data_IF_609976124363
#
_entry.id   IF_609976124363
#
_cell.length_a   1.000
_cell.length_b   1.000
_cell.length_c   1.000
_cell.angle_alpha   90.00
_cell.angle_beta   90.00
_cell.angle_gamma   90.00
#
_symmetry.space_group_name_H-M   'P 1'
#
loop_
_entity.id
_entity.type
_entity.pdbx_description
1 polymer ?
#
# COMPACT_ATOMS: atom_id res chain seq x y z
N UNK A 1 -22.07 -31.35 -41.35
CA UNK A 1 -23.18 -30.66 -39.88
C UNK A 1 -21.83 -30.97 -38.93
N UNK A 2 -20.68 -32.27 -38.26
CA UNK A 2 -19.98 -32.25 -37.03
C UNK A 2 -19.11 -30.99 -37.56
N UNK A 3 -18.42 -30.80 -38.65
CA UNK A 3 -17.56 -29.25 -38.67
C UNK A 3 -18.12 -28.11 -38.29
N UNK A 4 -19.37 -27.60 -38.56
CA UNK A 4 -19.94 -26.59 -38.33
C UNK A 4 -20.10 -26.14 -36.76
N UNK A 5 -20.71 -27.12 -36.08
CA UNK A 5 -20.69 -27.17 -34.59
C UNK A 5 -19.39 -26.84 -33.77
N UNK A 6 -18.12 -27.59 -34.52
CA UNK A 6 -16.82 -27.29 -33.69
C UNK A 6 -16.44 -26.08 -34.04
N UNK A 7 -16.68 -25.60 -34.75
CA UNK A 7 -16.36 -23.95 -35.28
C UNK A 7 -17.15 -23.12 -33.84
N UNK A 8 -18.30 -23.59 -33.93
CA UNK A 8 -18.96 -22.73 -33.10
C UNK A 8 -18.93 -23.27 -31.58
N UNK A 9 -18.57 -24.42 -30.63
CA UNK A 9 -17.87 -24.65 -29.69
C UNK A 9 -16.37 -24.12 -29.31
N UNK A 10 -15.93 -23.83 -30.38
CA UNK A 10 -14.73 -22.65 -30.30
C UNK A 10 -14.46 -21.31 -30.11
N UNK A 11 -15.39 -20.66 -31.11
CA UNK A 11 -15.99 -19.14 -30.89
C UNK A 11 -16.51 -19.15 -28.98
N UNK A 12 -17.38 -20.25 -28.90
CA UNK A 12 -17.86 -20.24 -27.71
C UNK A 12 -16.75 -20.22 -26.60
N UNK A 13 -15.61 -21.38 -26.41
CA UNK A 13 -14.91 -20.80 -25.72
C UNK A 13 -14.13 -20.03 -25.65
N UNK A 14 -13.98 -19.28 -26.76
CA UNK A 14 -12.84 -18.04 -26.89
C UNK A 14 -13.75 -16.73 -25.89
N UNK A 15 -15.13 -16.79 -26.81
CA UNK A 15 -15.85 -16.10 -25.63
C UNK A 15 -16.06 -15.88 -24.00
N UNK A 16 -15.73 -17.02 -24.04
CA UNK A 16 -16.32 -17.32 -22.28
C UNK A 16 -14.87 -16.95 -21.88
N UNK A 17 -13.56 -17.56 -22.41
CA UNK A 17 -11.76 -17.17 -21.97
C UNK A 17 -12.31 -15.40 -22.12
N UNK A 18 -12.45 -14.68 -23.03
CA UNK A 18 -12.97 -13.14 -23.15
C UNK A 18 -13.48 -12.92 -21.61
N UNK A 19 -14.73 -13.45 -21.61
CA UNK A 19 -15.43 -12.97 -20.32
C UNK A 19 -14.41 -13.26 -19.08
N UNK A 20 -14.40 -14.40 -18.79
CA UNK A 20 -13.12 -14.84 -17.45
C UNK A 20 -11.95 -13.54 -17.25
N UNK A 21 -11.52 -13.07 -18.53
CA UNK A 21 -10.20 -12.04 -18.61
C UNK A 21 -10.80 -10.65 -18.06
N UNK A 22 -12.03 -10.53 -18.44
CA UNK A 22 -12.60 -8.91 -17.77
C UNK A 22 -12.51 -8.84 -16.21
N UNK A 23 -12.64 -9.89 -15.31
CA UNK A 23 -12.68 -9.58 -14.12
C UNK A 23 -11.20 -9.44 -13.08
N UNK A 24 -10.21 -9.40 -13.92
CA UNK A 24 -8.58 -9.11 -13.21
C UNK A 24 -8.63 -7.79 -12.98
N UNK A 25 -9.24 -6.65 -13.45
CA UNK A 25 -8.85 -5.65 -13.75
C UNK A 25 -9.50 -4.22 -12.35
N UNK A 26 -9.46 -4.61 -11.33
CA UNK A 26 -10.18 -3.53 -10.52
C UNK A 26 -10.15 -4.02 -9.29
N UNK A 27 -8.51 -3.69 -8.78
CA UNK A 27 -8.12 -3.44 -7.31
C UNK A 27 -9.21 -2.73 -6.87
N UNK A 28 -10.37 -3.07 -5.71
CA UNK A 28 -11.14 -2.27 -5.32
C UNK A 28 -10.13 -1.64 -3.80
N UNK A 29 -9.96 -0.41 -4.23
CA UNK A 29 -9.43 0.31 -2.76
C UNK A 29 -10.57 -0.43 -1.65
N UNK A 30 -10.08 -1.25 -0.19
CA UNK A 30 -11.00 -1.61 0.15
C UNK A 30 -11.68 -0.64 1.23
N UNK A 31 -13.08 -0.59 0.84
CA UNK A 31 -13.78 0.89 1.62
C UNK A 31 -13.05 2.43 1.38
N UNK A 32 -12.38 2.32 0.31
CA UNK A 32 -11.69 3.77 0.60
C UNK A 32 -10.75 3.92 0.87
N UNK A 33 -10.11 3.12 1.89
CA UNK A 33 -9.11 3.35 2.62
C UNK A 33 -7.85 3.42 2.24
N UNK A 34 -6.71 3.80 2.30
CA UNK A 34 -5.32 3.95 2.30
C UNK A 34 -4.83 2.43 2.48
N UNK A 35 -3.93 1.77 1.56
CA UNK A 35 -3.03 0.79 1.92
C UNK A 35 -1.94 1.40 3.06
N UNK A 36 -2.09 0.84 4.55
CA UNK A 36 -1.21 1.10 5.87
C UNK A 36 -1.61 2.30 5.97
N UNK A 37 -2.44 3.08 5.52
CA UNK A 37 -2.99 4.31 5.98
C UNK A 37 -2.99 4.40 7.50
N UNK A 38 -3.05 3.93 8.42
CA UNK A 38 -2.74 3.91 9.78
C UNK A 38 -1.51 3.74 10.35
N UNK A 39 -0.47 3.20 9.17
CA UNK A 39 0.77 3.43 9.56
C UNK A 39 1.38 2.12 10.41
N UNK A 40 0.59 0.66 10.86
CA UNK A 40 0.68 -0.61 12.14
C UNK A 40 1.66 -1.07 10.95
N UNK A 41 2.06 -1.27 9.41
CA UNK A 41 3.10 -2.05 8.84
C UNK A 41 4.23 -1.15 9.03
N UNK A 42 5.54 -1.55 9.78
CA UNK A 42 6.90 -0.94 9.97
C UNK A 42 7.22 -0.98 8.63
N UNK A 43 8.59 -0.25 9.19
CA UNK A 43 9.52 -0.35 7.81
C UNK A 43 10.08 -1.49 8.53
N UNK A 44 11.53 -2.21 7.56
CA UNK A 44 12.48 -3.20 8.37
C UNK A 44 13.43 -2.59 9.32
N UNK A 45 13.50 -3.04 10.26
CA UNK A 45 14.54 -2.29 11.35
C UNK A 45 15.84 -2.37 10.68
N UNK A 46 16.52 -3.03 9.14
CA UNK A 46 18.02 -2.86 8.39
C UNK A 46 17.73 -1.04 7.82
N UNK A 47 16.21 -0.43 7.64
CA UNK A 47 15.45 0.76 6.98
C UNK A 47 15.37 1.95 8.07
N UNK A 48 16.03 1.78 9.09
CA UNK A 48 15.57 2.49 10.41
C UNK A 48 17.21 3.02 10.68
N UNK A 49 17.67 4.20 11.09
CA UNK A 49 18.31 4.86 11.25
C UNK A 49 17.71 5.68 12.88
N UNK A 50 17.77 4.80 13.92
CA UNK A 50 16.96 5.20 14.66
C UNK A 50 15.46 5.05 14.71
N UNK A 51 14.83 6.42 14.49
CA UNK A 51 13.46 6.69 14.25
C UNK A 51 13.46 7.00 12.71
N UNK A 52 14.12 7.67 12.27
CA UNK A 52 14.41 8.00 10.99
C UNK A 52 14.23 6.59 9.94
N UNK A 53 13.50 6.86 8.96
CA UNK A 53 13.54 6.16 7.98
C UNK A 53 14.37 6.54 6.56
N UNK A 54 15.58 5.36 6.55
CA UNK A 54 16.79 5.56 5.11
C UNK A 54 16.01 4.69 4.22
N UNK A 55 15.76 5.71 3.04
CA UNK A 55 14.80 4.76 1.82
C UNK A 55 13.70 5.30 1.97
N UNK A 56 13.37 5.61 0.42
CA UNK A 56 12.04 6.54 -0.13
C UNK A 56 10.93 5.43 -0.55
N UNK A 57 11.55 4.16 -0.53
CA UNK A 57 10.31 2.84 -0.49
C UNK A 57 10.14 1.77 0.98
N UNK A 58 10.68 2.38 1.79
CA UNK A 58 10.90 1.81 3.31
C UNK A 58 9.98 1.57 4.28
N UNK A 59 9.07 2.56 3.60
CA UNK A 59 7.55 2.23 4.41
C UNK A 59 6.28 1.70 3.57
N UNK A 60 6.15 0.87 4.60
CA UNK A 60 5.04 -0.04 3.29
C UNK A 60 4.39 0.93 2.82
N UNK A 61 3.93 0.60 1.40
CA UNK A 61 2.96 1.37 0.62
C UNK A 61 3.07 2.64 0.48
N UNK A 62 4.37 3.41 0.91
CA UNK A 62 3.99 5.11 1.00
C UNK A 62 5.71 4.82 0.14
N UNK A 63 5.72 5.89 -0.69
CA UNK A 63 7.22 6.78 -1.18
C UNK A 63 7.08 7.79 -0.86
N UNK A 64 8.68 7.96 -0.23
CA UNK A 64 9.10 9.05 1.12
C UNK A 64 9.75 9.90 0.09
N UNK A 65 9.95 11.24 0.63
CA UNK A 65 10.82 12.22 0.25
C UNK A 65 11.12 13.32 1.39
N UNK A 66 12.37 13.73 1.85
CA UNK A 66 12.63 14.63 2.67
C UNK A 66 13.10 13.32 3.88
N UNK A 67 12.83 14.58 5.26
CA UNK A 67 12.94 13.72 6.50
C UNK A 67 11.64 12.88 7.23
N UNK A 68 12.12 11.25 7.05
CA UNK A 68 10.41 11.11 7.71
C UNK A 68 10.82 10.41 9.04
N UNK A 69 10.09 10.30 9.96
CA UNK A 69 10.13 9.15 11.19
C UNK A 69 9.17 8.04 11.00
N UNK A 70 9.63 7.22 11.48
CA UNK A 70 8.24 6.19 12.02
C UNK A 70 8.35 5.79 14.04
N UNK A 71 7.32 6.49 14.18
CA UNK A 71 7.42 6.85 15.20
C UNK A 71 6.23 5.63 16.23
N UNK A 72 7.24 5.31 17.56
CA UNK A 72 5.71 4.03 18.60
C UNK A 72 5.24 5.03 19.49
N UNK A 73 4.11 4.59 19.86
CA UNK A 73 2.99 5.54 21.00
C UNK A 73 4.09 5.31 22.16
N UNK A 74 4.09 5.99 23.01
CA UNK A 74 4.78 6.04 24.36
C UNK A 74 6.55 6.30 24.06
N UNK A 75 6.87 6.74 23.02
CA UNK A 75 7.97 7.16 23.17
C UNK A 75 8.82 8.95 23.56
N UNK A 76 9.68 9.00 23.94
CA UNK A 76 10.06 10.23 24.04
C UNK A 76 10.63 10.94 23.03
N UNK A 77 10.57 12.47 23.26
CA UNK A 77 10.56 13.47 22.95
C UNK A 77 11.74 14.38 23.91
N UNK A 78 12.93 14.01 24.37
CA UNK A 78 13.07 15.00 25.44
C UNK A 78 12.26 14.55 26.77
N UNK A 79 11.84 15.11 27.62
CA UNK A 79 10.77 14.95 29.05
C UNK A 79 9.44 15.13 27.91
N UNK A 80 8.83 14.94 26.68
CA UNK A 80 7.51 14.76 26.06
C UNK A 80 7.19 13.68 25.63
N UNK A 81 6.52 13.18 26.58
CA UNK A 81 5.48 11.87 25.99
C UNK A 81 4.86 12.03 24.66
N UNK A 82 5.42 11.27 23.45
CA UNK A 82 4.25 11.18 22.12
C UNK A 82 3.09 10.26 22.29
N UNK A 83 2.02 10.85 22.14
CA UNK A 83 0.53 10.12 22.13
C UNK A 83 0.11 9.75 20.57
N UNK A 84 0.32 8.52 19.90
CA UNK A 84 -0.26 8.09 19.09
C UNK A 84 -1.99 8.17 19.44
N UNK A 85 -2.73 8.89 18.87
CA UNK A 85 -4.30 8.77 19.01
C UNK A 85 -4.51 7.57 18.58
N UNK A 86 -4.34 7.15 17.60
CA UNK A 86 -5.25 5.89 16.67
C UNK A 86 -3.78 4.90 16.85
N UNK A 87 -3.80 3.85 17.01
CA UNK A 87 -3.07 2.83 17.19
C UNK A 87 -1.57 2.79 17.99
N UNK A 88 -0.36 2.04 17.47
CA UNK A 88 0.59 1.91 18.36
C UNK A 88 1.47 2.36 17.62
N UNK A 89 1.24 3.45 16.24
CA UNK A 89 2.35 3.42 15.54
C UNK A 89 1.88 5.15 14.31
N UNK A 90 2.98 5.87 14.16
CA UNK A 90 2.91 7.28 13.32
C UNK A 90 3.76 7.10 12.46
N UNK A 91 3.69 8.08 10.98
CA UNK A 91 5.05 8.54 10.85
C UNK A 91 5.04 10.19 10.75
N UNK A 92 6.10 10.92 11.29
CA UNK A 92 6.45 11.85 11.36
C UNK A 92 6.71 12.92 10.58
N UNK A 93 6.83 13.84 10.01
CA UNK A 93 7.00 14.51 8.50
C UNK A 93 8.03 15.95 9.03
N UNK A 94 9.40 15.69 8.55
CA UNK A 94 10.04 17.00 8.46
C UNK A 94 9.98 18.11 7.78
N UNK A 95 10.23 19.12 7.76
CA UNK A 95 10.26 19.78 7.20
C UNK A 95 9.84 19.58 5.38
N UNK A 96 9.29 20.54 5.29
CA UNK A 96 9.32 19.90 3.08
C UNK A 96 8.98 18.25 2.58
N UNK A 97 8.91 17.08 4.05
CA UNK A 97 9.17 16.13 3.53
C UNK A 97 7.80 15.44 3.09
N UNK A 98 7.86 14.41 2.61
CA UNK A 98 6.54 13.84 1.79
C UNK A 98 6.29 12.45 1.86
N UNK A 99 4.92 12.14 2.16
CA UNK A 99 4.33 10.72 2.41
C UNK A 99 3.99 10.57 0.95
N UNK A 100 3.50 9.53 -0.08
CA UNK A 100 3.19 9.55 -1.48
C UNK A 100 2.48 8.26 -1.43
N UNK A 101 1.28 7.71 -1.84
CA UNK A 101 0.44 6.84 -2.22
C UNK A 101 -0.14 7.42 -3.51
N UNK A 102 -0.30 6.70 -4.73
CA UNK A 102 -0.73 6.50 -5.57
C UNK A 102 -2.13 5.60 -5.41
N UNK A 103 -3.29 6.25 -5.30
CA UNK A 103 -4.56 5.58 -5.50
C UNK A 103 -5.10 5.76 -6.87
N UNK A 104 -5.74 4.03 -7.36
CA UNK A 104 -6.23 4.14 -8.69
C UNK A 104 -7.87 4.38 -8.71
#
# INVERSE_FOLDING_TARGET
RAHFNMFKLLFSCVFLVFLFCHWSLAAPIKNGLLLNGNFEYAPKASALNGTEIIGSMSLPFWRIRGFVEYISSGQKQGDMLLVVPQGGHAARLGNEAQLIQRVE
#
